data_IF_505289643645
#
_entry.id   IF_505289643645
#
_cell.length_a   1.000
_cell.length_b   1.000
_cell.length_c   1.000
_cell.angle_alpha   90.00
_cell.angle_beta   90.00
_cell.angle_gamma   90.00
#
_symmetry.space_group_name_H-M   'P 1'
#
loop_
_entity.id
_entity.type
_entity.pdbx_description
1 polymer ?
#
# COMPACT_ATOMS: atom_id res chain seq x y z
N UNK A 1 -18.98 -9.38 -8.81
CA UNK A 1 -18.16 -10.02 -8.00
C UNK A 1 -16.43 -9.21 -8.65
N UNK A 2 -16.56 -8.37 -9.92
CA UNK A 2 -15.33 -8.28 -10.43
C UNK A 2 -14.88 -6.79 -9.80
N UNK A 3 -15.72 -5.85 -9.29
CA UNK A 3 -15.50 -4.74 -8.54
C UNK A 3 -14.34 -4.54 -7.15
N UNK A 4 -14.86 -5.16 -6.68
CA UNK A 4 -14.26 -5.95 -5.11
C UNK A 4 -12.64 -5.99 -5.42
N UNK A 5 -12.32 -6.96 -6.02
CA UNK A 5 -11.27 -7.00 -6.43
C UNK A 5 -10.36 -5.90 -7.11
N UNK A 6 -10.98 -5.33 -8.18
CA UNK A 6 -10.36 -3.62 -8.60
C UNK A 6 -10.11 -3.05 -7.66
N UNK A 7 -11.20 -2.81 -6.55
CA UNK A 7 -10.69 -1.41 -5.38
C UNK A 7 -9.96 -2.06 -4.79
N UNK A 8 -9.84 -3.35 -4.57
CA UNK A 8 -8.69 -3.82 -3.55
C UNK A 8 -7.13 -3.79 -4.36
N UNK A 9 -7.03 -3.81 -6.38
CA UNK A 9 -6.38 -3.65 -6.40
C UNK A 9 -6.02 -2.16 -6.43
N UNK A 10 -6.54 -1.22 -6.66
CA UNK A 10 -6.38 0.44 -6.32
C UNK A 10 -5.99 0.93 -5.18
N UNK A 11 -5.99 -0.01 -4.42
CA UNK A 11 -5.34 0.47 -2.59
C UNK A 11 -4.27 0.39 -2.80
N UNK A 12 -3.64 -0.97 -3.35
CA UNK A 12 -2.26 -1.30 -3.05
C UNK A 12 -1.58 -0.17 -4.15
N UNK A 13 -1.87 0.43 -5.11
CA UNK A 13 -1.25 0.97 -6.10
C UNK A 13 -1.68 2.86 -6.24
N UNK A 14 -2.33 3.28 -5.21
CA UNK A 14 -2.64 4.11 -5.52
C UNK A 14 -2.93 5.48 -3.76
N UNK A 15 -2.23 6.18 -3.78
CA UNK A 15 -2.21 7.13 -2.50
C UNK A 15 -4.19 7.63 -2.31
N UNK A 16 -4.53 6.95 -0.97
CA UNK A 16 -5.63 7.11 -0.51
C UNK A 16 -6.30 8.54 -0.20
N UNK A 17 -5.17 9.42 -0.57
CA UNK A 17 -5.28 10.63 -0.32
C UNK A 17 -5.41 11.55 -1.40
N UNK A 18 -4.08 11.60 -2.28
CA UNK A 18 -3.58 12.02 -3.39
C UNK A 18 -4.57 11.73 -4.68
N UNK A 19 -4.96 10.11 -4.89
CA UNK A 19 -5.24 9.38 -5.72
C UNK A 19 -4.12 9.20 -6.79
N UNK A 20 -2.94 10.04 -6.59
CA UNK A 20 -2.12 9.11 -7.60
C UNK A 20 -1.62 8.36 -7.23
N UNK A 21 -0.54 7.85 -8.25
CA UNK A 21 0.42 7.05 -7.72
C UNK A 21 1.29 6.77 -6.41
N UNK A 22 1.38 5.45 -6.09
CA UNK A 22 2.06 4.96 -4.83
C UNK A 22 2.95 5.13 -5.72
N UNK A 23 4.12 6.27 -4.28
CA UNK A 23 5.80 6.37 -4.80
C UNK A 23 6.35 6.12 -3.88
N UNK A 24 8.08 6.10 -3.64
CA UNK A 24 8.06 5.68 -2.22
C UNK A 24 8.73 7.36 -1.99
N UNK A 25 8.98 7.61 -0.47
CA UNK A 25 8.38 6.57 0.43
C UNK A 25 7.21 6.71 0.88
N UNK A 26 6.80 5.40 0.76
CA UNK A 26 5.19 4.92 1.24
C UNK A 26 4.65 4.89 2.44
N UNK A 27 4.04 5.33 2.95
CA UNK A 27 3.61 5.35 4.46
C UNK A 27 1.71 4.75 4.60
N UNK A 28 1.72 3.99 5.76
CA UNK A 28 0.61 3.65 5.63
C UNK A 28 0.27 4.43 7.29
N UNK A 29 -1.18 4.68 7.79
CA UNK A 29 -1.98 4.48 8.73
C UNK A 29 -2.34 3.69 9.70
N UNK A 30 -2.68 3.73 11.02
CA UNK A 30 -3.30 2.70 11.94
C UNK A 30 -4.42 1.73 11.12
N UNK A 31 -5.35 2.45 10.23
CA UNK A 31 -6.47 1.65 9.69
C UNK A 31 -6.04 1.08 8.48
N UNK A 32 -4.61 1.24 7.66
CA UNK A 32 -4.14 0.36 7.05
C UNK A 32 -4.35 0.89 5.59
N UNK A 33 -4.63 1.91 5.35
CA UNK A 33 -4.96 2.50 4.52
C UNK A 33 -2.97 3.17 3.40
N UNK A 34 -3.04 3.40 2.59
CA UNK A 34 -1.47 3.29 1.97
C UNK A 34 -1.43 4.74 1.55
N UNK A 35 -1.00 5.68 1.70
CA UNK A 35 -0.64 7.01 1.35
C UNK A 35 1.23 7.31 0.76
N UNK A 36 0.84 8.56 -0.10
CA UNK A 36 2.67 9.04 -0.15
C UNK A 36 2.90 10.28 1.16
N UNK A 37 3.86 9.92 1.41
CA UNK A 37 4.72 10.57 2.27
C UNK A 37 4.86 12.32 2.13
N UNK A 38 4.85 12.72 1.10
CA UNK A 38 4.66 13.77 0.46
C UNK A 38 3.15 14.45 0.57
N UNK A 39 2.32 13.35 -0.21
CA UNK A 39 0.63 13.95 0.18
C UNK A 39 0.40 14.38 1.62
N UNK A 40 0.81 13.44 2.15
CA UNK A 40 0.42 13.51 4.04
C UNK A 40 1.23 15.05 4.71
N UNK A 41 2.27 14.91 4.19
CA UNK A 41 3.23 16.26 4.79
C UNK A 41 2.75 17.42 3.69
N UNK A 42 1.78 17.84 2.54
CA UNK A 42 1.29 18.62 2.17
C UNK A 42 -0.03 18.80 2.70
N UNK A 43 -0.86 17.76 3.07
CA UNK A 43 -2.00 17.75 4.18
C UNK A 43 -1.93 18.37 5.49
N UNK A 44 -0.93 17.86 6.07
CA UNK A 44 -0.40 18.35 7.38
C UNK A 44 0.02 19.77 7.99
N UNK A 45 0.71 20.28 6.39
CA UNK A 45 0.96 21.64 6.36
C UNK A 45 -0.18 22.89 6.23
N UNK A 46 -1.38 22.37 5.34
CA UNK A 46 -2.29 23.38 4.88
C UNK A 46 -3.36 23.28 5.73
N UNK A 47 -3.12 24.18 6.20
CA UNK A 47 -4.03 24.74 7.46
C UNK A 47 -5.22 25.52 7.40
N UNK A 48 -5.56 25.73 6.02
CA UNK A 48 -6.30 26.45 5.18
C UNK A 48 -7.84 26.09 5.93
N UNK A 49 -8.65 27.09 6.90
CA UNK A 49 -9.93 26.99 7.13
C UNK A 49 -11.18 26.21 6.93
N UNK A 50 -11.01 26.35 5.14
CA UNK A 50 -12.14 25.70 4.06
C UNK A 50 -11.41 24.48 3.82
N UNK A 51 -10.48 23.62 4.62
CA UNK A 51 -10.11 22.31 4.31
C UNK A 51 -10.63 21.20 4.62
N UNK A 52 -11.75 20.69 3.81
CA UNK A 52 -12.59 19.62 4.17
C UNK A 52 -11.43 18.33 4.34
N UNK A 53 -11.68 17.57 5.58
CA UNK A 53 -10.90 16.87 6.09
C UNK A 53 -11.12 15.68 5.19
N UNK A 54 -10.41 14.92 4.52
CA UNK A 54 -10.72 14.21 3.48
C UNK A 54 -11.08 12.67 4.64
N UNK A 55 -12.20 11.79 4.50
CA UNK A 55 -12.36 11.27 5.14
C UNK A 55 -11.19 10.15 5.49
N UNK A 56 -10.86 9.99 4.04
CA UNK A 56 -9.33 9.07 3.69
C UNK A 56 -8.74 9.41 4.60
N UNK A 57 -7.92 10.85 5.30
CA UNK A 57 -7.05 10.94 6.16
C UNK A 57 -7.27 12.09 7.56
N UNK A 58 -8.36 11.53 7.96
CA UNK A 58 -9.11 12.54 9.28
C UNK A 58 -8.69 12.48 10.27
N UNK A 59 -8.16 11.09 10.42
CA UNK A 59 -7.38 10.48 11.44
C UNK A 59 -5.73 10.92 11.80
N UNK A 60 -5.54 11.16 10.86
CA UNK A 60 -3.84 11.46 10.23
C UNK A 60 -3.34 13.22 11.46
N UNK A 61 -3.19 12.74 12.20
CA UNK A 61 -3.11 14.63 13.16
C UNK A 61 -1.39 15.02 12.90
N UNK A 62 -1.06 14.46 12.44
CA UNK A 62 0.56 13.90 13.05
C UNK A 62 1.36 13.16 11.98
N UNK A 63 2.80 14.02 11.56
CA UNK A 63 3.60 12.21 10.50
C UNK A 63 3.72 11.05 11.56
N UNK A 64 3.40 11.05 12.82
CA UNK A 64 3.81 10.24 13.47
C UNK A 64 2.70 9.54 13.62
N UNK A 65 1.35 10.06 13.17
CA UNK A 65 0.49 8.86 13.12
C UNK A 65 0.26 7.93 11.27
N UNK A 66 1.50 8.21 10.99
CA UNK A 66 1.80 7.38 9.83
C UNK A 66 3.33 6.87 9.83
N UNK A 67 3.01 5.41 9.48
CA UNK A 67 4.33 4.72 9.42
C UNK A 67 4.93 4.17 8.59
N UNK A 68 6.24 4.74 7.70
CA UNK A 68 7.27 4.31 6.10
C UNK A 68 7.32 2.93 6.17
N UNK A 69 6.33 2.32 5.08
CA UNK A 69 6.51 1.20 5.07
C UNK A 69 7.54 0.76 4.20
N UNK A 70 7.82 -0.97 4.23
CA UNK A 70 8.96 -0.95 3.49
C UNK A 70 8.71 -2.49 3.00
N UNK A 71 7.87 -1.93 1.94
CA UNK A 71 7.62 -2.83 0.81
C UNK A 71 8.40 -3.96 -0.38
N UNK A 72 8.28 -4.87 -0.38
CA UNK A 72 9.10 -5.65 -1.12
C UNK A 72 9.15 -5.62 -2.70
N UNK A 73 9.90 -5.68 -3.69
CA UNK A 73 9.59 -5.23 -4.93
C UNK A 73 9.18 -6.49 -5.45
N UNK A 74 8.38 -6.85 -6.15
CA UNK A 74 8.30 -8.29 -6.84
C UNK A 74 9.44 -8.09 -8.19
N UNK A 75 9.69 -9.22 -8.29
CA UNK A 75 11.01 -9.11 -9.45
C UNK A 75 10.19 -9.90 -10.31
N UNK A 76 8.81 -10.56 -10.62
CA UNK A 76 8.11 -10.50 -11.77
C UNK A 76 7.38 -9.73 -12.16
N UNK A 77 7.20 -8.23 -11.35
CA UNK A 77 6.50 -6.93 -11.69
C UNK A 77 7.40 -6.51 -12.99
N UNK A 78 6.82 -6.55 -13.80
CA UNK A 78 7.87 -5.68 -15.57
C UNK A 78 7.07 -4.13 -15.75
N UNK A 79 6.76 -3.42 -14.67
CA UNK A 79 6.30 -2.11 -14.75
C UNK A 79 5.04 -2.11 -15.24
N UNK A 80 4.51 -0.37 -15.15
CA UNK A 80 3.13 -0.80 -16.25
C UNK A 80 3.64 -0.19 -17.50
N UNK A 81 3.87 -1.53 -17.78
CA UNK A 81 4.00 -1.20 -19.48
C UNK A 81 2.31 -1.25 -19.78
N UNK A 82 2.16 -0.03 -20.21
CA UNK A 82 1.32 0.20 -20.86
C UNK A 82 0.83 -0.46 -22.31
N UNK A 83 -0.12 -1.36 -21.87
CA UNK A 83 -0.95 -2.39 -22.49
C UNK A 83 -0.97 -1.62 -23.83
N UNK A 84 0.27 -2.30 -24.95
CA UNK A 84 0.22 -2.11 -26.67
C UNK A 84 -1.08 -3.14 -26.73
N UNK A 85 -2.01 -2.10 -27.27
CA UNK A 85 -3.57 -2.94 -28.09
C UNK A 85 -3.04 -4.23 -28.51
N UNK A 86 -3.78 -5.38 -27.90
CA UNK A 86 -3.60 -6.45 -28.23
C UNK A 86 -4.80 -7.34 -28.00
N UNK A 87 -5.85 -7.92 -28.24
CA UNK A 87 -6.77 -8.53 -27.48
C UNK A 87 -6.36 -10.08 -27.12
N UNK A 88 -5.91 -10.23 -25.43
CA UNK A 88 -6.09 -11.35 -24.87
C UNK A 88 -6.32 -11.03 -23.57
N UNK A 89 -7.66 -11.88 -23.49
CA UNK A 89 -7.69 -11.66 -21.71
C UNK A 89 -6.67 -12.55 -21.06
N UNK A 90 -6.66 -11.68 -19.63
CA UNK A 90 -6.33 -13.06 -18.02
C UNK A 90 -4.67 -13.10 -18.72
N UNK A 91 -3.10 -12.13 -18.63
CA UNK A 91 -2.15 -12.26 -18.30
C UNK A 91 -2.00 -11.60 -17.16
N UNK A 92 -1.80 -12.18 -15.64
CA UNK A 92 -0.99 -11.84 -14.53
C UNK A 92 -0.47 -10.64 -14.42
N UNK A 93 -0.87 -9.15 -14.34
CA UNK A 93 -0.49 -8.11 -14.15
C UNK A 93 0.22 -8.69 -12.19
N UNK A 94 1.47 -9.10 -12.79
CA UNK A 94 2.13 -9.50 -11.45
C UNK A 94 2.16 -8.41 -10.00
N UNK A 95 1.60 -8.71 -9.47
CA UNK A 95 1.67 -7.51 -8.07
C UNK A 95 2.82 -6.66 -8.03
N UNK A 96 2.97 -5.31 -7.67
CA UNK A 96 4.08 -4.58 -7.81
C UNK A 96 4.94 -4.97 -6.26
N UNK A 97 4.28 -5.38 -5.85
CA UNK A 97 5.15 -5.79 -4.18
C UNK A 97 4.34 -7.32 -3.82
N UNK A 98 5.59 -7.71 -2.76
CA UNK A 98 5.24 -9.04 -2.83
C UNK A 98 5.73 -9.33 -1.01
N UNK A 99 4.92 -10.34 -0.30
CA UNK A 99 5.30 -10.89 0.63
C UNK A 99 7.39 -11.62 0.43
N UNK A 100 8.22 -10.84 1.72
CA UNK A 100 9.60 -11.52 1.35
C UNK A 100 9.71 -13.08 2.00
N UNK A 101 8.56 -13.42 2.54
CA UNK A 101 8.79 -14.18 3.66
C UNK A 101 8.44 -15.68 3.07
N UNK A 102 7.02 -15.54 2.23
CA UNK A 102 6.27 -16.54 2.22
C UNK A 102 6.36 -16.54 0.36
N UNK A 103 6.44 -15.33 -0.23
CA UNK A 103 6.33 -14.76 -2.16
C UNK A 103 5.09 -14.61 -2.19
N UNK A 104 4.06 -14.03 -1.48
CA UNK A 104 2.53 -13.97 -1.65
C UNK A 104 2.81 -12.62 -2.22
N UNK A 105 1.99 -12.69 -3.54
CA UNK A 105 1.63 -11.43 -4.39
C UNK A 105 0.57 -10.35 -3.06
N UNK A 106 0.76 -8.74 -3.39
CA UNK A 106 -0.17 -7.87 -2.90
C UNK A 106 -1.17 -7.91 -4.43
N UNK A 107 -1.74 -8.82 -4.54
CA UNK A 107 -2.97 -8.26 -5.68
C UNK A 107 -4.20 -8.42 -4.90
N UNK A 108 -4.19 -8.02 -3.93
CA UNK A 108 -5.74 -8.55 -3.35
C UNK A 108 -6.10 -9.57 -2.75
N UNK A 109 -5.85 -10.53 -2.96
CA UNK A 109 -6.15 -12.22 -3.03
C UNK A 109 -6.03 -12.41 -1.66
N UNK A 110 -4.55 -11.90 -1.49
CA UNK A 110 -4.54 -12.01 0.90
C UNK A 110 -4.31 -10.69 1.07
N UNK A 111 -4.79 -11.03 2.40
CA UNK A 111 -4.30 -9.98 3.55
C UNK A 111 -2.71 -9.61 3.91
N UNK A 112 -3.14 -8.61 3.90
CA UNK A 112 -1.24 -8.27 4.86
C UNK A 112 -1.06 -6.91 5.59
N UNK A 113 -0.69 -7.50 6.18
CA UNK A 113 0.01 -6.27 7.51
C UNK A 113 1.20 -5.64 7.87
N UNK A 114 1.11 -4.52 8.37
CA UNK A 114 2.52 -4.45 8.67
C UNK A 114 3.06 -3.80 9.51
N UNK A 115 4.44 -4.17 10.37
CA UNK A 115 4.97 -4.13 11.67
C UNK A 115 4.88 -2.35 12.17
N UNK A 116 4.33 -1.72 13.07
CA UNK A 116 4.63 -0.64 13.83
C UNK A 116 5.68 -0.15 13.73
N UNK A 117 6.59 -1.27 14.59
CA UNK A 117 7.99 -0.60 15.07
C UNK A 117 8.83 -0.79 14.20
N UNK A 118 8.85 -1.39 12.73
CA UNK A 118 9.35 -1.39 11.72
C UNK A 118 9.09 -1.00 9.95
N UNK A 119 7.78 -1.12 10.19
CA UNK A 119 7.26 -0.74 8.77
C UNK A 119 7.31 -2.20 8.10
N UNK A 120 7.87 -3.00 8.10
CA UNK A 120 7.85 -3.92 7.39
C UNK A 120 6.31 -4.46 7.35
N UNK A 121 6.10 -5.02 5.97
CA UNK A 121 5.03 -5.56 5.50
C UNK A 121 5.33 -6.86 5.03
N UNK A 122 4.48 -7.65 5.56
CA UNK A 122 3.93 -9.23 5.76
C UNK A 122 3.02 -9.53 4.91
N UNK A 123 2.54 -10.83 4.61
CA UNK A 123 0.89 -11.55 4.44
C UNK A 123 0.77 -12.05 5.80
N UNK A 124 -1.23 -12.01 6.08
CA UNK A 124 -1.36 -12.77 7.49
C UNK A 124 -0.74 -13.58 7.40
N UNK A 125 -0.53 -14.72 6.27
CA UNK A 125 -0.06 -16.42 6.04
C UNK A 125 1.48 -16.21 6.83
N UNK A 126 2.62 -15.21 6.48
CA UNK A 126 3.40 -15.11 7.05
C UNK A 126 3.46 -15.01 8.85
N UNK A 127 2.48 -14.08 9.13
CA UNK A 127 2.27 -13.73 10.88
C UNK A 127 2.20 -15.32 11.46
N UNK A 128 1.29 -15.47 10.82
CA UNK A 128 1.10 -16.89 11.94
C UNK A 128 2.22 -17.95 11.33
N UNK A 129 2.77 -18.22 10.55
CA UNK A 129 4.07 -18.99 10.94
C UNK A 129 4.69 -18.43 11.97
N UNK A 130 5.44 -17.31 11.59
CA UNK A 130 6.41 -16.25 12.61
C UNK A 130 5.65 -16.35 13.56
N UNK A 131 5.94 -16.46 14.60
CA UNK A 131 5.53 -16.61 16.26
C UNK A 131 6.36 -15.08 16.84
N UNK A 132 7.01 -14.59 16.16
CA UNK A 132 7.72 -13.41 16.81
C UNK A 132 7.10 -12.22 16.03
N UNK A 133 6.81 -11.06 16.69
CA UNK A 133 5.83 -9.39 15.89
C UNK A 133 7.26 -8.91 16.31
N UNK A 134 8.64 -9.31 16.47
CA UNK A 134 9.99 -9.03 15.85
C UNK A 134 10.60 -8.98 15.11
N UNK A 135 10.71 -7.82 13.79
CA UNK A 135 11.14 -8.12 12.05
C UNK A 135 12.72 -8.17 13.32
N UNK A 136 13.45 -9.51 12.41
CA UNK A 136 14.83 -9.43 12.54
C UNK A 136 15.73 -9.02 11.54
N UNK A 137 15.06 -8.29 10.51
CA UNK A 137 16.04 -7.68 9.31
C UNK A 137 17.22 -6.78 9.72
#
# INVERSE_FOLDING_TARGET
QVDKNAELMARWNYCALSQEKLCRPIVACELGRLYNKDAVIEFLLDKSPDKTPMEAASHIKSIKNVIELKLSDNPAWSGDKESIKGDKYDDIQSARFICPVVGLEMNGRHRFCFLRNCGCVFSERALKEIKSEVCHK
#
